data_IF_651184145825
#
_entry.id   IF_651184145825
#
_cell.length_a   1.000
_cell.length_b   1.000
_cell.length_c   1.000
_cell.angle_alpha   90.00
_cell.angle_beta   90.00
_cell.angle_gamma   90.00
#
_symmetry.space_group_name_H-M   'P 1'
#
loop_
_entity.id
_entity.type
_entity.pdbx_description
1 polymer ?
#
# COMPACT_ATOMS: atom_id res chain seq x y z
N UNK A 1 4.71 -22.93 -39.13
CA UNK A 1 4.78 -21.61 -38.41
C UNK A 1 3.89 -20.71 -37.64
N UNK A 2 3.13 -21.79 -36.62
CA UNK A 2 2.22 -21.89 -36.01
C UNK A 2 3.18 -21.27 -34.51
N UNK A 3 4.47 -22.83 -34.63
CA UNK A 3 5.25 -22.42 -33.45
C UNK A 3 5.57 -21.13 -32.64
N UNK A 4 6.08 -20.17 -33.82
CA UNK A 4 6.67 -18.97 -33.73
C UNK A 4 6.12 -17.88 -33.21
N UNK A 5 4.92 -18.20 -33.95
CA UNK A 5 3.11 -16.64 -33.39
C UNK A 5 3.15 -17.17 -32.02
N UNK A 6 2.66 -18.65 -31.60
CA UNK A 6 2.51 -18.63 -30.46
C UNK A 6 3.51 -18.71 -29.34
N UNK A 7 4.53 -18.51 -29.80
CA UNK A 7 5.47 -17.93 -28.53
C UNK A 7 5.96 -16.15 -28.53
N UNK A 8 5.71 -15.83 -29.90
CA UNK A 8 5.42 -14.23 -29.46
C UNK A 8 4.45 -13.74 -28.81
N UNK A 9 3.43 -14.26 -29.26
CA UNK A 9 1.77 -14.07 -28.20
C UNK A 9 2.20 -14.42 -26.79
N UNK A 10 3.04 -15.23 -26.70
CA UNK A 10 3.20 -15.71 -24.88
C UNK A 10 4.18 -14.76 -24.32
N UNK A 11 4.83 -14.39 -25.03
CA UNK A 11 5.83 -13.40 -24.61
C UNK A 11 5.21 -11.83 -24.33
N UNK A 12 4.70 -11.43 -25.30
CA UNK A 12 4.00 -10.72 -25.16
C UNK A 12 3.01 -10.06 -24.03
N UNK A 13 2.17 -11.65 -23.74
CA UNK A 13 1.51 -11.75 -22.59
C UNK A 13 2.08 -11.65 -21.53
N UNK A 14 3.08 -12.24 -21.27
CA UNK A 14 4.38 -12.28 -20.18
C UNK A 14 4.76 -10.77 -19.89
N UNK A 15 4.80 -10.11 -21.14
CA UNK A 15 5.61 -8.73 -20.69
C UNK A 15 4.41 -7.95 -20.28
N UNK A 16 3.03 -8.17 -20.62
CA UNK A 16 1.76 -7.22 -19.92
C UNK A 16 1.55 -7.57 -18.53
N UNK A 17 2.39 -8.84 -18.04
CA UNK A 17 2.28 -8.94 -16.51
C UNK A 17 3.11 -8.11 -15.82
N UNK A 18 4.38 -8.20 -16.30
CA UNK A 18 5.01 -6.74 -15.82
C UNK A 18 4.70 -5.73 -15.18
N UNK A 19 5.06 -5.74 -13.62
CA UNK A 19 4.31 -4.74 -13.25
C UNK A 19 5.41 -3.39 -12.18
N UNK A 20 5.12 -2.61 -13.00
CA UNK A 20 5.67 -1.65 -12.10
C UNK A 20 5.47 -1.13 -11.10
N UNK A 21 6.33 -0.85 -10.07
CA UNK A 21 6.16 -0.17 -8.34
C UNK A 21 6.76 1.33 -8.15
N UNK A 22 6.34 1.77 -7.97
CA UNK A 22 6.72 3.21 -8.09
C UNK A 22 6.38 3.86 -6.28
N UNK A 23 7.31 4.76 -6.00
CA UNK A 23 7.57 5.04 -4.62
C UNK A 23 6.98 6.45 -4.35
N UNK A 24 6.05 6.50 -4.37
CA UNK A 24 5.05 8.18 -4.11
C UNK A 24 5.84 9.13 -3.26
N UNK A 25 5.88 8.05 -2.31
CA UNK A 25 6.41 9.67 -1.18
C UNK A 25 6.65 8.50 0.39
N UNK A 26 7.06 9.62 1.10
CA UNK A 26 7.89 8.72 2.32
C UNK A 26 6.90 10.23 3.78
N UNK A 27 5.89 9.37 4.82
CA UNK A 27 5.46 10.12 5.60
C UNK A 27 5.91 9.91 6.98
N UNK A 28 6.50 11.06 7.70
CA UNK A 28 6.83 10.30 8.82
C UNK A 28 5.48 10.24 9.77
N UNK A 29 4.21 10.36 9.64
CA UNK A 29 2.93 9.97 10.37
C UNK A 29 2.30 9.85 9.36
N UNK A 30 0.84 8.80 9.01
CA UNK A 30 -0.14 8.67 7.90
C UNK A 30 -1.11 8.38 8.67
N UNK A 31 -1.81 9.12 8.69
CA UNK A 31 -3.03 8.37 9.53
C UNK A 31 -4.08 8.75 8.34
N UNK A 32 -5.63 7.49 8.13
CA UNK A 32 -6.93 7.80 7.78
C UNK A 32 -8.03 8.35 8.64
N UNK A 33 -7.61 7.99 10.34
CA UNK A 33 -8.82 7.99 11.27
C UNK A 33 -8.40 9.00 11.51
N UNK A 34 -9.26 10.28 12.05
CA UNK A 34 -9.32 11.47 13.04
C UNK A 34 -8.41 11.57 14.27
N UNK A 35 -7.46 11.18 14.56
CA UNK A 35 -6.97 10.89 15.75
C UNK A 35 -6.12 12.33 15.99
N UNK A 36 -6.37 12.96 17.75
CA UNK A 36 -5.21 13.88 18.25
C UNK A 36 -3.76 13.47 18.59
N UNK A 37 -3.06 13.73 17.93
CA UNK A 37 -1.57 13.36 18.19
C UNK A 37 -0.77 14.10 19.13
N UNK A 38 -1.21 15.58 19.53
CA UNK A 38 -0.57 16.71 20.26
C UNK A 38 -0.34 16.08 21.80
N UNK A 39 0.57 16.34 22.04
CA UNK A 39 1.33 15.57 23.37
C UNK A 39 1.10 14.72 23.83
N UNK A 40 1.10 13.93 22.56
CA UNK A 40 1.08 12.25 23.03
C UNK A 40 2.77 11.65 22.56
N UNK A 41 3.68 10.94 23.43
CA UNK A 41 4.74 10.66 23.20
C UNK A 41 4.77 9.23 22.38
N UNK A 42 4.93 9.12 20.97
CA UNK A 42 4.83 8.24 20.47
C UNK A 42 5.82 7.19 20.59
N UNK A 43 6.74 7.40 20.98
CA UNK A 43 7.75 6.40 21.31
C UNK A 43 7.64 5.53 22.36
N UNK A 44 6.49 5.17 22.93
CA UNK A 44 6.10 4.47 24.43
C UNK A 44 5.03 3.98 23.90
N UNK A 45 4.45 4.04 23.15
CA UNK A 45 3.48 3.63 22.44
C UNK A 45 3.59 2.18 22.13
N UNK A 46 2.49 1.12 21.61
CA UNK A 46 3.01 -0.32 21.10
C UNK A 46 3.19 0.08 20.02
N UNK A 47 4.72 -0.52 19.77
CA UNK A 47 4.42 0.02 17.75
C UNK A 47 4.81 -1.59 17.57
N UNK A 48 4.24 -2.02 15.66
CA UNK A 48 3.94 -3.20 15.29
C UNK A 48 4.88 -2.51 13.82
N UNK A 49 6.16 -3.18 13.77
CA UNK A 49 6.80 -2.83 12.62
C UNK A 49 6.02 -3.59 11.20
N UNK A 50 6.39 -3.27 9.96
CA UNK A 50 6.08 -4.20 9.33
C UNK A 50 4.33 -4.17 8.28
N UNK A 51 3.61 -3.16 8.87
CA UNK A 51 2.38 -3.54 8.86
C UNK A 51 2.41 -2.72 7.49
N UNK A 52 1.66 -3.30 6.66
CA UNK A 52 1.74 -3.55 4.85
C UNK A 52 0.03 -3.80 4.68
N UNK A 53 -0.38 -2.92 3.83
CA UNK A 53 -2.26 -3.02 3.08
C UNK A 53 -1.88 -2.61 1.79
N UNK A 54 -2.46 -3.15 1.08
CA UNK A 54 -2.81 -3.46 -0.22
C UNK A 54 -3.92 -2.89 -0.80
N UNK A 55 -4.23 -1.77 -1.56
CA UNK A 55 -5.76 -1.74 -3.00
C UNK A 55 -5.25 -1.93 -3.88
N UNK A 56 -5.34 -2.90 -4.46
CA UNK A 56 -5.01 -3.35 -6.01
C UNK A 56 -6.61 -3.75 -6.94
N UNK A 57 -6.71 -2.85 -7.92
CA UNK A 57 -7.72 -3.28 -8.49
C UNK A 57 -7.72 -3.39 -10.02
N UNK A 58 -8.81 -4.14 -10.43
CA UNK A 58 -8.79 -4.70 -11.94
C UNK A 58 -8.98 -3.23 -12.89
N UNK A 59 -7.76 -2.83 -13.74
CA UNK A 59 -7.07 -1.37 -14.14
C UNK A 59 -7.22 -0.95 -13.42
N UNK A 60 -7.01 -0.60 -12.28
CA UNK A 60 -6.88 0.56 -11.22
C UNK A 60 -7.74 1.20 -10.81
N UNK A 61 -8.96 0.97 -11.57
CA UNK A 61 -10.39 1.67 -11.45
C UNK A 61 -11.02 1.46 -9.56
N UNK A 62 -10.84 2.74 -9.26
CA UNK A 62 -11.33 2.42 -7.68
C UNK A 62 -10.71 2.28 -6.97
N UNK A 63 -9.04 1.89 -6.92
CA UNK A 63 -8.26 1.77 -6.09
C UNK A 63 -7.89 3.36 -5.44
N UNK A 64 -7.73 3.23 -3.70
CA UNK A 64 -7.27 4.51 -2.90
C UNK A 64 -6.44 4.12 -2.24
N UNK A 65 -5.18 5.22 -2.40
CA UNK A 65 -4.26 4.75 -1.46
C UNK A 65 -4.75 4.82 0.70
N UNK A 66 -5.76 5.39 0.44
CA UNK A 66 -6.54 5.53 2.10
C UNK A 66 -6.89 3.86 2.34
N UNK A 67 -7.22 3.51 0.96
CA UNK A 67 -7.98 1.88 1.87
C UNK A 67 -6.88 1.21 1.76
N UNK A 68 -5.72 0.74 1.16
CA UNK A 68 -4.65 0.86 1.42
C UNK A 68 -3.98 1.08 2.77
N UNK A 69 -3.87 2.04 2.96
CA UNK A 69 -3.41 2.88 4.58
C UNK A 69 -4.41 1.64 5.57
N UNK A 70 -5.41 1.79 5.46
CA UNK A 70 -6.79 1.71 5.92
C UNK A 70 -6.27 -0.12 6.59
N UNK A 71 -5.86 -0.83 5.55
CA UNK A 71 -5.68 -2.07 5.99
C UNK A 71 -4.65 -2.67 6.47
N UNK A 72 -3.36 -1.58 5.98
CA UNK A 72 -2.19 -1.59 6.66
C UNK A 72 -2.76 -1.22 8.62
N UNK A 73 -3.13 -0.53 9.12
CA UNK A 73 -3.93 0.01 10.14
C UNK A 73 -4.56 -1.54 10.63
N UNK A 74 -5.61 -2.08 10.37
CA UNK A 74 -6.25 -2.76 10.32
C UNK A 74 -5.82 -4.26 10.85
N UNK A 75 -4.57 -4.52 10.19
CA UNK A 75 -3.62 -5.75 10.58
C UNK A 75 -3.68 -5.71 12.39
N UNK A 76 -2.90 -4.49 12.77
CA UNK A 76 -2.65 -4.22 14.22
C UNK A 76 -3.68 -3.38 15.14
N UNK A 77 -4.98 -3.21 14.66
CA UNK A 77 -5.80 -2.45 15.59
C UNK A 77 -5.52 -1.01 15.69
N UNK A 78 -4.71 -0.73 14.58
CA UNK A 78 -3.91 0.74 14.86
C UNK A 78 -4.75 1.86 14.27
N UNK A 79 -3.89 2.66 14.47
CA UNK A 79 -4.89 4.25 14.08
C UNK A 79 -3.59 5.32 13.16
N UNK A 80 -2.98 4.54 13.58
CA UNK A 80 -1.59 5.58 12.92
C UNK A 80 -0.47 4.81 12.45
N UNK A 81 0.00 5.24 11.37
CA UNK A 81 0.78 4.50 10.88
C UNK A 81 2.33 5.56 10.46
N UNK A 82 3.76 5.03 11.44
CA UNK A 82 4.95 5.59 10.91
C UNK A 82 5.68 5.47 10.91
N UNK A 83 6.43 6.10 10.28
CA UNK A 83 7.58 5.96 8.62
C UNK A 83 6.77 5.52 7.89
N UNK A 84 5.50 5.95 6.85
CA UNK A 84 4.60 5.36 6.29
C UNK A 84 5.26 5.56 4.54
N UNK A 85 5.45 4.36 4.07
CA UNK A 85 5.67 4.86 2.55
C UNK A 85 4.56 4.42 2.22
N UNK A 86 4.42 5.24 0.73
CA UNK A 86 2.97 4.45 -0.28
C UNK A 86 4.01 4.32 -1.54
N UNK A 87 3.88 3.25 -2.35
CA UNK A 87 3.87 2.77 -3.58
C UNK A 87 2.62 2.67 -4.36
N UNK A 88 2.53 2.95 -5.48
CA UNK A 88 1.83 3.02 -6.48
C UNK A 88 2.34 1.72 -7.33
N UNK A 89 1.46 0.72 -7.67
CA UNK A 89 1.50 -0.41 -8.18
C UNK A 89 0.50 -0.51 -9.27
N UNK A 90 1.42 -0.17 -10.50
CA UNK A 90 0.16 -0.79 -11.60
C UNK A 90 1.33 -1.82 -12.76
N UNK A 91 0.44 -2.41 -13.35
CA UNK A 91 0.59 -3.29 -14.41
C UNK A 91 -0.87 -3.14 -15.57
N UNK A 92 -0.72 -3.95 -16.68
CA UNK A 92 -1.05 -3.82 -17.47
C UNK A 92 -2.66 -4.14 -17.05
N UNK A 93 -3.25 -5.11 -16.59
CA UNK A 93 -4.37 -4.84 -16.30
C UNK A 93 -5.03 -5.11 -14.74
N UNK A 94 -3.98 -4.68 -13.70
CA UNK A 94 -4.18 -4.13 -12.36
C UNK A 94 -3.31 -2.88 -12.07
N UNK A 95 -3.94 -2.59 -11.42
CA UNK A 95 -3.38 -0.93 -10.70
C UNK A 95 -4.12 -0.59 -9.17
N UNK A 96 -3.12 -0.15 -8.39
CA UNK A 96 -3.57 0.47 -7.25
C UNK A 96 -2.48 1.17 -6.24
N UNK A 97 -2.55 0.46 -4.68
CA UNK A 97 -1.57 1.25 -4.20
C UNK A 97 -1.22 0.24 -3.03
N UNK A 98 0.25 0.27 -2.77
CA UNK A 98 0.92 -0.70 -1.17
C UNK A 98 1.05 0.58 -0.57
N UNK A 99 0.53 0.32 0.84
CA UNK A 99 0.81 1.09 1.86
C UNK A 99 1.59 0.44 2.78
N UNK A 100 3.30 0.84 3.50
CA UNK A 100 3.93 0.49 4.29
C UNK A 100 4.05 1.38 5.24
N UNK A 101 4.24 1.01 7.05
CA UNK A 101 4.64 1.15 7.69
C UNK A 101 4.90 0.79 9.55
N UNK A 102 5.31 1.47 10.88
CA UNK A 102 5.01 0.90 11.74
C UNK A 102 3.54 1.18 12.33
N UNK A 103 2.66 0.41 12.56
CA UNK A 103 0.94 0.36 12.72
C UNK A 103 1.38 1.29 14.37
N UNK A 104 1.25 1.88 15.03
CA UNK A 104 0.93 2.69 16.28
C UNK A 104 -0.52 2.83 16.64
N UNK A 105 -0.85 2.51 18.08
CA UNK A 105 -2.07 2.56 18.47
C UNK A 105 -2.15 3.95 19.98
N UNK A 106 -2.75 5.20 18.89
CA UNK A 106 -2.94 6.51 19.44
C UNK A 106 -4.29 6.34 20.18
N UNK A 107 -4.12 6.27 21.74
CA UNK A 107 -5.27 6.35 23.02
C UNK A 107 -6.41 7.84 21.97
N UNK A 108 -7.54 7.32 21.80
CA UNK A 108 -8.64 8.28 21.77
C UNK A 108 -8.61 8.85 23.28
N UNK A 109 -8.51 10.66 23.00
CA UNK A 109 -8.79 11.44 24.04
C UNK A 109 -10.11 11.69 23.85
#
# INVERSE_FOLDING_TARGET
MYKATTIITVIVLLSACAGCSYRLGDFTALSTKNIYCQGIDITQLDQHQGAEGKDITFLGIGADPKDAADRAMEQYESNLLIDAVIYSETSFLFGGYRVRGTAVKVPYK
#
